data_IF_722515328038
#
_entry.id   IF_722515328038
#
_cell.length_a   1.000
_cell.length_b   1.000
_cell.length_c   1.000
_cell.angle_alpha   90.00
_cell.angle_beta   90.00
_cell.angle_gamma   90.00
#
_symmetry.space_group_name_H-M   'P 1'
#
loop_
_entity.id
_entity.type
_entity.pdbx_description
1 polymer ?
#
# COMPACT_ATOMS: atom_id res chain seq x y z
N UNK A 1 0.42 -31.82 -27.09
CA UNK A 1 1.61 -31.35 -27.00
C UNK A 1 1.24 -29.62 -26.75
N UNK A 2 0.76 -29.27 -25.61
CA UNK A 2 0.42 -27.82 -25.70
C UNK A 2 0.93 -26.83 -24.40
N UNK A 3 2.36 -26.33 -24.34
CA UNK A 3 2.90 -26.19 -22.87
C UNK A 3 2.28 -24.69 -22.22
N UNK A 4 1.82 -24.81 -20.90
CA UNK A 4 1.84 -23.88 -20.55
C UNK A 4 2.78 -22.79 -20.39
N UNK A 5 2.68 -21.79 -20.97
CA UNK A 5 3.32 -20.68 -21.06
C UNK A 5 2.89 -19.48 -20.72
N UNK A 6 1.97 -19.84 -19.41
CA UNK A 6 1.49 -18.21 -18.40
C UNK A 6 2.61 -17.62 -17.95
N UNK A 7 3.52 -17.03 -17.88
CA UNK A 7 4.49 -16.50 -16.78
C UNK A 7 3.72 -15.60 -15.77
N UNK A 8 3.00 -16.45 -14.95
CA UNK A 8 2.36 -16.47 -13.75
C UNK A 8 3.53 -15.52 -12.70
N UNK A 9 3.63 -14.40 -12.63
CA UNK A 9 4.52 -13.43 -12.48
C UNK A 9 4.25 -14.15 -10.55
N UNK A 10 5.06 -14.35 -9.85
CA UNK A 10 5.54 -15.45 -8.46
C UNK A 10 5.37 -13.59 -7.59
N UNK A 11 4.53 -13.79 -6.63
CA UNK A 11 5.08 -12.72 -5.84
C UNK A 11 5.50 -13.36 -4.54
N UNK A 12 6.79 -12.61 -4.32
CA UNK A 12 7.28 -12.79 -3.70
C UNK A 12 7.40 -12.37 -2.05
N UNK A 13 6.68 -13.07 -0.77
CA UNK A 13 6.05 -12.19 0.56
C UNK A 13 6.84 -12.70 1.50
N UNK A 14 7.07 -11.94 2.62
CA UNK A 14 8.09 -11.40 3.67
C UNK A 14 6.79 -11.97 4.94
N UNK A 15 6.47 -12.32 5.76
CA UNK A 15 5.86 -12.81 7.01
C UNK A 15 6.85 -11.90 8.13
N UNK A 16 6.10 -10.81 8.89
CA UNK A 16 6.17 -10.78 10.05
C UNK A 16 5.00 -11.01 11.11
N UNK A 17 5.47 -11.46 12.24
CA UNK A 17 4.74 -12.17 13.03
C UNK A 17 5.45 -12.02 14.42
N UNK A 18 4.84 -11.83 15.96
CA UNK A 18 5.57 -12.23 16.75
C UNK A 18 5.54 -14.26 17.55
N UNK A 19 4.20 -14.66 17.38
CA UNK A 19 3.77 -15.67 17.49
C UNK A 19 4.36 -16.43 16.76
N UNK A 20 5.06 -17.17 16.78
CA UNK A 20 5.95 -18.60 16.30
C UNK A 20 5.00 -19.34 15.56
N UNK A 21 3.55 -19.54 16.26
CA UNK A 21 2.77 -20.84 15.95
C UNK A 21 1.81 -20.25 14.84
N UNK A 22 1.60 -18.74 14.94
CA UNK A 22 0.61 -18.02 13.79
C UNK A 22 1.77 -17.98 12.50
N UNK A 23 2.94 -17.35 12.87
CA UNK A 23 3.86 -17.31 11.70
C UNK A 23 4.51 -18.48 10.94
N UNK A 24 4.30 -19.62 11.61
CA UNK A 24 4.79 -20.94 10.95
C UNK A 24 3.26 -21.29 10.12
N UNK A 25 2.46 -21.21 10.50
CA UNK A 25 0.70 -21.68 9.91
C UNK A 25 0.67 -20.81 8.54
N UNK A 26 0.68 -19.53 8.68
CA UNK A 26 0.34 -18.79 7.55
C UNK A 26 1.93 -18.84 6.49
N UNK A 27 3.06 -19.28 7.38
CA UNK A 27 4.27 -19.62 6.08
C UNK A 27 3.62 -20.80 5.49
N UNK A 28 3.45 -22.24 5.97
CA UNK A 28 2.57 -23.17 5.12
C UNK A 28 1.34 -22.88 4.48
N UNK A 29 0.43 -22.43 4.71
CA UNK A 29 -0.94 -21.93 4.29
C UNK A 29 -0.32 -20.96 2.98
N UNK A 30 0.08 -20.25 3.14
CA UNK A 30 0.29 -19.19 2.16
C UNK A 30 1.28 -19.87 0.66
N UNK A 31 2.71 -20.24 1.51
CA UNK A 31 3.82 -21.31 0.67
C UNK A 31 2.38 -22.22 -0.51
N UNK A 32 1.81 -22.40 0.03
CA UNK A 32 0.88 -23.76 -0.96
C UNK A 32 -0.43 -23.31 -1.41
N UNK A 33 -0.06 -22.01 -1.75
CA UNK A 33 -1.14 -20.94 -2.54
C UNK A 33 -0.43 -20.45 -4.32
N UNK A 34 -0.77 -21.39 -4.84
CA UNK A 34 -0.36 -20.33 -6.36
C UNK A 34 -0.17 -19.01 -6.85
N UNK A 35 1.15 -18.56 -6.81
CA UNK A 35 1.94 -17.58 -7.25
C UNK A 35 2.28 -16.80 -6.16
N UNK A 36 2.42 -17.50 -5.35
CA UNK A 36 2.97 -16.97 -3.93
C UNK A 36 4.15 -17.66 -3.47
N UNK A 37 5.58 -17.18 -3.16
CA UNK A 37 6.91 -17.48 -3.06
C UNK A 37 6.99 -16.61 -1.14
N UNK A 38 6.78 -17.62 -0.21
CA UNK A 38 7.24 -17.04 1.14
C UNK A 38 8.73 -17.04 0.93
N UNK A 39 9.64 -15.83 0.98
CA UNK A 39 10.70 -15.98 1.06
C UNK A 39 11.50 -15.47 2.04
N UNK A 40 10.66 -15.12 3.36
CA UNK A 40 11.15 -14.75 4.83
C UNK A 40 10.24 -14.59 6.07
N UNK A 41 10.48 -14.86 7.28
CA UNK A 41 9.94 -14.97 8.02
C UNK A 41 10.57 -13.63 9.22
N UNK A 42 10.51 -12.74 9.93
CA UNK A 42 10.59 -12.24 11.08
C UNK A 42 9.61 -12.19 12.50
N UNK A 43 10.22 -12.01 13.24
CA UNK A 43 9.75 -12.31 15.12
C UNK A 43 9.30 -10.98 15.94
N UNK A 44 9.72 -9.76 15.40
CA UNK A 44 9.19 -8.53 15.43
C UNK A 44 9.34 -7.61 14.74
N UNK A 45 9.43 -5.68 14.32
CA UNK A 45 9.44 -5.50 13.49
C UNK A 45 10.77 -4.86 13.16
N UNK A 46 11.59 -4.83 13.96
CA UNK A 46 13.04 -4.31 13.43
C UNK A 46 14.02 -5.61 12.55
N UNK A 47 13.49 -6.70 12.84
CA UNK A 47 14.14 -8.29 12.17
C UNK A 47 13.27 -7.62 10.42
N UNK A 48 11.34 -7.35 10.78
CA UNK A 48 11.37 -7.03 9.45
C UNK A 48 11.25 -5.96 8.66
N UNK A 49 11.75 -4.89 9.13
CA UNK A 49 12.91 -3.86 8.50
C UNK A 49 13.88 -4.53 7.77
N UNK A 50 14.89 -5.16 8.71
CA UNK A 50 16.03 -5.97 7.95
C UNK A 50 16.50 -6.65 6.92
N UNK A 51 15.03 -7.28 7.00
CA UNK A 51 14.70 -8.52 6.41
C UNK A 51 14.34 -7.77 5.03
N UNK A 52 13.07 -7.32 4.74
CA UNK A 52 12.75 -6.56 4.06
C UNK A 52 13.43 -5.92 2.80
N UNK A 53 14.61 -5.05 4.00
CA UNK A 53 15.95 -4.42 2.80
C UNK A 53 16.86 -5.50 1.79
N UNK A 54 16.60 -6.93 2.99
CA UNK A 54 17.96 -7.64 2.67
C UNK A 54 17.23 -8.80 1.11
N UNK A 55 15.95 -8.83 1.59
CA UNK A 55 15.27 -10.03 0.67
C UNK A 55 14.56 -8.95 -0.57
N UNK A 56 13.96 -7.95 -0.78
CA UNK A 56 13.53 -7.25 -1.21
C UNK A 56 11.91 -7.92 -2.09
N UNK A 57 11.58 -8.15 -0.74
CA UNK A 57 10.19 -8.81 -1.22
C UNK A 57 9.02 -7.94 -1.84
N UNK A 58 8.04 -8.08 -2.71
CA UNK A 58 7.03 -7.83 -3.54
C UNK A 58 6.30 -6.85 -2.26
N UNK A 59 5.94 -7.74 -1.09
CA UNK A 59 5.01 -7.58 -0.40
C UNK A 59 5.78 -8.27 1.04
N UNK A 60 5.67 -7.55 1.78
CA UNK A 60 5.40 -7.59 3.63
C UNK A 60 3.68 -8.02 4.34
N UNK A 61 3.35 -9.17 5.00
CA UNK A 61 2.55 -9.29 5.52
C UNK A 61 3.07 -9.10 7.18
N UNK A 62 2.63 -7.96 8.01
CA UNK A 62 2.83 -7.43 9.01
C UNK A 62 2.08 -7.11 10.11
N UNK A 63 2.18 -8.22 10.97
CA UNK A 63 0.85 -7.82 12.12
C UNK A 63 1.47 -6.60 12.79
N UNK A 64 0.79 -6.01 13.30
CA UNK A 64 0.62 -4.82 14.42
C UNK A 64 1.13 -4.98 15.51
N UNK A 65 0.87 -5.80 16.37
CA UNK A 65 1.24 -6.05 17.86
C UNK A 65 2.45 -6.72 17.88
N UNK A 66 3.46 -6.63 17.94
CA UNK A 66 4.98 -7.37 17.65
C UNK A 66 6.31 -6.75 19.20
N UNK A 67 6.76 -7.02 19.62
CA UNK A 67 7.79 -6.46 20.65
C UNK A 67 8.93 -5.90 20.24
N UNK A 68 9.83 -5.19 20.71
CA UNK A 68 10.87 -4.20 19.85
C UNK A 68 10.30 -3.06 19.01
N UNK A 69 9.28 -3.25 18.28
CA UNK A 69 8.57 -2.46 17.25
C UNK A 69 7.51 -2.87 17.16
N UNK A 70 6.91 -1.82 17.56
CA UNK A 70 5.45 -2.10 15.75
C UNK A 70 5.26 -2.46 15.03
N UNK A 71 4.13 -3.32 13.89
CA UNK A 71 4.27 -3.18 12.88
C UNK A 71 3.54 -1.76 12.13
N UNK A 72 3.25 -0.97 13.14
CA UNK A 72 3.34 0.27 12.34
C UNK A 72 3.85 1.13 12.33
N UNK A 73 4.92 0.89 13.07
CA UNK A 73 6.13 1.63 13.11
C UNK A 73 7.34 1.41 12.20
N UNK A 74 7.35 0.07 12.13
CA UNK A 74 7.94 -0.48 10.88
C UNK A 74 7.61 -0.29 9.77
N UNK A 75 6.54 -0.11 9.38
CA UNK A 75 5.64 -0.06 8.15
C UNK A 75 5.97 1.51 7.69
N UNK A 76 5.87 2.28 8.74
CA UNK A 76 6.54 4.10 8.51
C UNK A 76 7.92 3.78 8.02
N UNK A 77 8.75 3.56 8.82
CA UNK A 77 9.59 3.18 8.59
C UNK A 77 10.62 2.84 7.21
N UNK A 78 9.74 1.82 6.39
CA UNK A 78 10.01 0.89 5.28
C UNK A 78 9.66 1.57 4.26
N UNK A 79 8.56 2.18 4.46
CA UNK A 79 7.89 3.65 3.18
C UNK A 79 8.68 4.76 3.11
N UNK A 80 9.08 5.38 4.38
CA UNK A 80 9.90 6.51 4.48
C UNK A 80 11.30 6.28 4.02
N UNK A 81 11.43 5.16 3.55
CA UNK A 81 13.04 5.04 3.67
C UNK A 81 12.86 5.25 1.71
N UNK A 82 12.02 5.78 0.77
CA UNK A 82 11.88 5.72 -1.11
C UNK A 82 12.66 7.05 -1.20
N UNK A 83 13.49 6.74 -2.12
CA UNK A 83 14.50 7.70 -2.74
C UNK A 83 13.37 9.04 -2.92
N UNK A 84 12.21 8.69 -3.58
CA UNK A 84 11.16 9.79 -4.64
C UNK A 84 10.79 10.86 -3.34
N UNK A 85 10.95 10.89 -2.33
CA UNK A 85 10.90 11.77 -1.72
C UNK A 85 11.86 13.08 -1.01
N UNK A 86 12.79 12.45 -1.94
CA UNK A 86 14.37 13.26 -0.90
C UNK A 86 14.68 14.62 -2.62
N UNK A 87 13.84 14.76 -3.63
CA UNK A 87 14.37 15.69 -4.50
C UNK A 87 13.54 16.73 -4.38
N UNK A 88 13.75 17.84 -3.43
CA UNK A 88 13.13 19.07 -3.37
C UNK A 88 14.62 19.83 -4.56
N UNK A 89 14.17 19.96 -5.49
CA UNK A 89 15.50 21.28 -6.50
C UNK A 89 15.75 22.18 -5.48
N UNK A 90 16.44 22.23 -5.42
CA UNK A 90 17.33 23.53 -4.99
C UNK A 90 18.38 23.84 -5.96
N UNK A 91 17.88 24.62 -6.59
CA UNK A 91 18.57 26.02 -7.67
C UNK A 91 19.26 26.22 -7.11
N UNK A 92 20.76 25.69 -7.37
CA UNK A 92 22.15 26.44 -7.16
C UNK A 92 22.85 25.69 -8.30
N UNK A 93 22.71 26.44 -9.64
CA UNK A 93 24.19 26.18 -10.62
C UNK A 93 25.59 26.53 -10.56
N UNK A 94 26.03 25.92 -10.27
CA UNK A 94 27.74 26.17 -10.73
C UNK A 94 27.99 24.59 -11.53
N UNK A 95 28.64 25.87 -12.68
CA UNK A 95 29.23 25.06 -13.53
C UNK A 95 30.77 24.20 -13.20
N UNK A 96 30.92 23.07 -13.51
CA UNK A 96 33.05 23.10 -13.72
C UNK A 96 32.87 21.59 -12.59
N UNK A 97 32.55 20.37 -13.17
CA UNK A 97 33.58 19.03 -13.34
C UNK A 97 33.18 17.79 -13.94
N UNK A 98 34.32 17.30 -14.82
CA UNK A 98 33.39 16.22 -15.16
C UNK A 98 34.20 14.97 -14.29
N UNK A 99 33.91 13.76 -13.99
CA UNK A 99 33.91 12.24 -13.69
C UNK A 99 33.74 12.18 -12.56
N UNK A 100 32.36 11.46 -12.03
CA UNK A 100 32.18 10.27 -11.75
C UNK A 100 30.76 10.07 -11.70
N UNK A 101 30.11 9.11 -13.10
CA UNK A 101 29.30 8.48 -13.48
C UNK A 101 29.95 7.28 -13.05
N UNK A 102 29.29 6.76 -11.84
CA UNK A 102 29.39 4.87 -11.34
C UNK A 102 29.04 5.02 -9.80
N UNK A 103 27.87 5.19 -9.19
CA UNK A 103 26.84 5.07 -8.04
C UNK A 103 25.53 4.96 -7.97
N UNK A 104 24.67 5.00 -8.61
CA UNK A 104 23.18 4.53 -8.75
C UNK A 104 23.42 3.33 -8.44
N UNK A 105 23.39 2.75 -7.33
CA UNK A 105 22.50 1.10 -6.93
C UNK A 105 21.49 1.29 -7.28
N UNK A 106 21.22 0.06 -7.26
CA UNK A 106 20.06 -0.45 -8.01
C UNK A 106 19.05 0.30 -6.99
N UNK A 107 17.85 1.31 -7.59
CA UNK A 107 16.76 2.20 -6.55
C UNK A 107 15.73 1.25 -5.80
N UNK A 108 16.26 1.60 -4.68
CA UNK A 108 15.22 0.67 -3.94
C UNK A 108 13.86 0.67 -3.82
N UNK A 109 12.91 0.17 -4.59
CA UNK A 109 11.49 0.15 -4.68
C UNK A 109 10.84 -0.62 -3.29
N UNK A 110 10.68 0.61 -2.35
CA UNK A 110 10.16 -0.34 -1.20
C UNK A 110 8.74 -1.15 -1.43
N UNK A 111 9.10 -2.18 -0.39
CA UNK A 111 7.70 -3.78 -0.15
C UNK A 111 6.53 -2.72 -0.24
N UNK A 112 5.12 -3.01 -0.52
CA UNK A 112 3.87 -3.28 -0.76
C UNK A 112 3.65 -3.25 0.84
N UNK A 113 2.92 -3.22 2.02
CA UNK A 113 2.98 -3.35 3.27
C UNK A 113 1.27 -3.75 3.47
N UNK A 114 1.29 -5.03 3.38
CA UNK A 114 -0.39 -5.38 4.31
C UNK A 114 -0.06 -5.57 5.78
N UNK A 115 -0.97 -4.70 6.63
CA UNK A 115 -1.10 -5.24 7.99
C UNK A 115 -1.98 -6.09 8.08
N UNK A 116 -2.04 -7.29 9.20
CA UNK A 116 -2.49 -8.33 9.34
C UNK A 116 -2.94 -8.39 10.96
N UNK A 117 -3.89 -8.24 11.55
CA UNK A 117 -4.01 -8.42 13.07
C UNK A 117 -4.87 -9.25 13.41
N UNK A 118 -5.60 -9.58 14.84
CA UNK A 118 -6.56 -10.75 15.17
C UNK A 118 -8.40 -9.22 15.11
N UNK A 119 -7.68 -8.03 15.82
CA UNK A 119 -8.71 -7.18 16.16
C UNK A 119 -8.90 -6.13 15.54
N UNK A 120 -10.57 -5.84 14.94
CA UNK A 120 -10.78 -4.74 13.88
C UNK A 120 -10.75 -4.01 15.63
N UNK A 121 -10.29 -3.18 15.28
CA UNK A 121 -9.50 -1.46 16.39
C UNK A 121 -9.55 -1.10 14.99
N UNK A 122 -10.35 -0.17 15.13
CA UNK A 122 -10.48 1.20 13.74
C UNK A 122 -9.33 2.22 14.07
N UNK A 123 -8.85 2.34 15.49
CA UNK A 123 -7.13 3.08 15.56
C UNK A 123 -6.33 2.25 15.12
N UNK A 124 -5.95 0.68 15.02
CA UNK A 124 -4.68 0.08 14.43
C UNK A 124 -5.12 0.58 12.84
N UNK A 125 -6.49 0.27 12.13
CA UNK A 125 -6.44 0.39 10.96
C UNK A 125 -6.58 1.89 10.58
N UNK A 126 -6.69 3.15 11.48
CA UNK A 126 -6.24 4.20 11.19
C UNK A 126 -4.95 4.65 10.73
N UNK A 127 -4.29 3.82 12.09
CA UNK A 127 -2.72 4.15 12.27
C UNK A 127 -1.81 3.41 10.76
N UNK A 128 -2.48 2.12 10.88
CA UNK A 128 -1.60 1.43 9.51
C UNK A 128 -1.51 1.93 8.36
N UNK A 129 -2.67 2.58 8.01
CA UNK A 129 -3.51 3.40 6.87
C UNK A 129 -2.34 4.77 6.88
N UNK A 130 -2.56 5.19 7.49
CA UNK A 130 -1.73 6.87 7.87
C UNK A 130 -0.56 6.50 7.73
N UNK A 131 0.24 4.74 8.02
CA UNK A 131 1.94 4.76 8.29
C UNK A 131 1.89 4.50 6.33
N UNK A 132 1.07 4.30 6.16
CA UNK A 132 1.28 3.63 4.42
C UNK A 132 0.90 2.73 3.69
N UNK A 133 0.15 2.11 5.21
CA UNK A 133 0.15 0.39 4.38
C UNK A 133 -0.97 0.00 2.92
N UNK A 134 -0.43 -0.55 2.41
CA UNK A 134 -1.53 -0.43 1.13
C UNK A 134 -2.58 -1.75 1.20
N UNK A 135 -2.76 -2.37 2.27
CA UNK A 135 -4.09 -3.16 2.56
C UNK A 135 -4.16 -3.72 4.41
N UNK A 136 -5.42 -4.04 4.74
CA UNK A 136 -5.33 -4.23 6.03
C UNK A 136 -6.38 -5.78 5.37
N UNK A 137 -5.86 -6.66 6.76
CA UNK A 137 -6.62 -8.20 6.87
C UNK A 137 -6.73 -8.41 8.07
N UNK A 138 -7.82 -9.52 8.02
CA UNK A 138 -8.14 -10.34 9.83
C UNK A 138 -7.64 -11.55 9.35
N UNK A 139 -6.39 -11.81 10.40
CA UNK A 139 -5.73 -13.18 10.85
C UNK A 139 -7.21 -14.28 10.91
N UNK A 140 -8.03 -13.95 11.29
CA UNK A 140 -9.14 -14.81 11.16
C UNK A 140 -9.70 -15.00 9.50
N UNK A 141 -9.79 -14.45 8.63
CA UNK A 141 -10.04 -14.62 7.21
C UNK A 141 -9.29 -16.01 6.81
N UNK A 142 -10.12 -16.58 6.16
CA UNK A 142 -9.57 -17.81 5.02
C UNK A 142 -8.37 -17.59 4.40
N UNK A 143 -7.16 -18.52 4.28
CA UNK A 143 -5.75 -18.39 3.54
C UNK A 143 -6.20 -17.65 2.20
N UNK A 144 -6.90 -18.49 1.66
CA UNK A 144 -7.24 -17.77 0.11
C UNK A 144 -7.62 -16.92 0.13
N UNK A 145 -8.82 -15.85 0.99
CA UNK A 145 -8.73 -14.23 0.98
C UNK A 145 -7.31 -13.47 1.50
N UNK A 146 -6.77 -14.31 2.74
CA UNK A 146 -5.50 -13.30 2.33
C UNK A 146 -4.41 -13.55 1.33
N UNK A 147 -4.18 -14.83 0.30
CA UNK A 147 -3.51 -14.82 -0.92
C UNK A 147 -3.86 -13.95 -1.62
N UNK A 148 -5.57 -13.89 -2.09
CA UNK A 148 -5.70 -13.07 -2.74
C UNK A 148 -5.62 -11.34 -2.39
N UNK A 149 -5.75 -11.27 -1.07
CA UNK A 149 -5.20 -9.87 -0.51
C UNK A 149 -3.57 -9.06 -1.19
N UNK A 150 -2.78 -10.32 -0.65
CA UNK A 150 -1.21 -9.97 -1.03
C UNK A 150 -1.12 -9.97 -2.52
N UNK A 151 -1.81 -10.96 -3.43
CA UNK A 151 -1.85 -10.55 -5.21
C UNK A 151 -2.47 -9.81 -5.13
N UNK A 152 -3.51 -9.31 -4.89
CA UNK A 152 -4.01 -7.49 -5.43
C UNK A 152 -3.04 -6.29 -4.90
N UNK A 153 -2.19 -6.39 -3.74
CA UNK A 153 -1.54 -5.31 -3.22
C UNK A 153 -0.18 -5.79 -4.26
N UNK A 154 0.06 -6.81 -4.27
CA UNK A 154 1.31 -7.32 -5.13
C UNK A 154 0.85 -6.34 -6.71
N UNK A 155 -0.12 -6.70 -7.37
CA UNK A 155 -0.32 -5.73 -8.47
C UNK A 155 -0.37 -4.64 -8.64
N UNK A 156 -0.20 -3.67 -7.59
CA UNK A 156 -0.49 -2.25 -6.94
C UNK A 156 -1.62 -1.55 -6.93
N UNK A 157 -2.53 -2.94 -6.97
CA UNK A 157 -4.42 -2.56 -6.42
C UNK A 157 -4.12 -2.22 -4.85
N UNK A 158 -5.20 -1.50 -4.55
CA UNK A 158 -5.41 -1.25 -2.63
C UNK A 158 -6.39 -2.20 -2.31
N UNK A 159 -6.46 -2.85 -1.04
CA UNK A 159 -7.46 -3.74 -0.62
C UNK A 159 -7.97 -2.76 0.48
N UNK A 160 -9.14 -1.72 -0.17
CA UNK A 160 -9.30 -1.52 1.38
C UNK A 160 -11.14 -2.11 1.61
N UNK A 161 -11.26 -2.14 2.96
CA UNK A 161 -12.65 -2.57 2.97
C UNK A 161 -13.36 -1.25 3.05
N UNK A 162 -14.36 -1.30 2.19
CA UNK A 162 -14.92 -0.03 2.01
C UNK A 162 -15.92 0.20 3.60
N UNK A 163 -16.19 -1.06 4.05
CA UNK A 163 -17.42 -0.72 5.01
C UNK A 163 -16.46 -0.63 6.18
N UNK A 164 -15.34 -0.60 6.59
CA UNK A 164 -14.11 -0.40 7.46
C UNK A 164 -13.89 1.40 7.91
N UNK A 165 -13.87 1.32 6.40
CA UNK A 165 -13.49 2.66 5.97
C UNK A 165 -14.56 3.65 6.71
N UNK A 166 -15.71 3.58 5.83
CA UNK A 166 -16.76 4.61 5.73
C UNK A 166 -17.33 4.30 7.42
N UNK A 167 -16.89 3.38 8.59
CA UNK A 167 -17.15 3.34 10.04
C UNK A 167 -16.44 4.09 10.32
N UNK A 168 -14.66 3.99 10.03
CA UNK A 168 -13.90 4.91 10.80
C UNK A 168 -14.27 6.87 10.46
N UNK A 169 -14.38 7.28 9.23
CA UNK A 169 -14.75 8.17 9.17
C UNK A 169 -15.60 8.92 9.36
N UNK A 170 -16.80 7.94 9.50
CA UNK A 170 -18.44 8.56 10.37
C UNK A 170 -18.07 8.50 11.47
N UNK A 171 -16.53 7.79 12.40
CA UNK A 171 -16.70 8.35 13.94
C UNK A 171 -15.77 9.18 14.02
N UNK A 172 -15.52 10.25 13.49
CA UNK A 172 -14.53 11.19 13.89
C UNK A 172 -15.56 12.83 13.44
N UNK A 173 -15.57 13.43 14.22
CA UNK A 173 -16.13 14.52 14.13
C UNK A 173 -15.73 15.76 13.05
N UNK A 174 -16.80 15.81 12.10
CA UNK A 174 -16.17 16.84 11.13
C UNK A 174 -15.53 18.02 11.21
N UNK A 175 -14.92 18.54 12.37
CA UNK A 175 -14.22 19.77 12.90
C UNK A 175 -13.06 20.01 12.63
N UNK A 176 -12.15 18.61 12.43
CA UNK A 176 -10.67 18.61 12.08
C UNK A 176 -10.67 17.85 10.77
N UNK A 177 -11.50 18.38 9.45
CA UNK A 177 -10.90 18.03 8.20
C UNK A 177 -9.95 19.06 7.96
N UNK A 178 -8.65 18.27 7.43
CA UNK A 178 -7.70 19.13 6.82
C UNK A 178 -7.77 19.36 5.58
N UNK A 179 -8.10 21.04 5.07
CA UNK A 179 -8.45 21.09 3.69
C UNK A 179 -7.54 20.46 3.08
N UNK A 180 -7.78 19.86 1.54
CA UNK A 180 -7.12 19.28 0.91
C UNK A 180 -6.46 20.52 0.47
N UNK A 181 -5.91 20.89 -0.48
CA UNK A 181 -4.94 21.82 -1.46
C UNK A 181 -6.00 22.07 -2.48
N UNK A 182 -7.01 22.20 -2.12
CA UNK A 182 -7.92 22.38 -3.57
C UNK A 182 -7.32 22.12 -5.08
N UNK A 183 -6.37 23.41 -5.13
CA UNK A 183 -6.01 23.67 -6.28
C UNK A 183 -4.88 22.81 -6.62
N UNK A 184 -4.83 21.65 -6.01
CA UNK A 184 -4.06 20.49 -6.71
C UNK A 184 -4.42 19.45 -7.85
N UNK A 185 -5.62 19.20 -7.73
CA UNK A 185 -6.54 17.75 -8.78
C UNK A 185 -6.63 19.05 -9.63
N UNK A 186 -6.97 18.09 -11.07
CA UNK A 186 -7.84 18.49 -11.95
C UNK A 186 -9.03 17.44 -11.93
N UNK A 187 -10.45 18.26 -12.40
CA UNK A 187 -11.39 17.43 -12.33
C UNK A 187 -11.36 16.24 -12.35
N UNK A 188 -11.00 15.51 -13.73
CA UNK A 188 -10.66 14.04 -13.62
C UNK A 188 -9.74 13.48 -12.99
N UNK A 189 -8.63 13.92 -12.18
CA UNK A 189 -8.23 13.06 -11.22
C UNK A 189 -9.43 13.21 -9.84
N UNK A 190 -9.61 14.04 -9.56
CA UNK A 190 -10.68 14.18 -8.61
C UNK A 190 -12.13 13.16 -9.06
N UNK A 191 -12.07 12.84 -9.92
CA UNK A 191 -13.55 11.96 -9.99
C UNK A 191 -12.74 10.73 -10.23
N UNK A 192 -11.59 10.23 -10.55
CA UNK A 192 -10.82 9.06 -10.70
C UNK A 192 -10.56 8.96 -9.20
N UNK A 193 -10.16 9.78 -8.14
CA UNK A 193 -9.75 9.59 -6.63
C UNK A 193 -11.51 8.95 -6.24
N UNK A 194 -12.47 9.86 -6.55
CA UNK A 194 -14.05 9.30 -5.81
C UNK A 194 -13.95 7.77 -6.11
N UNK A 195 -13.72 7.66 -7.60
CA UNK A 195 -14.30 5.97 -7.80
C UNK A 195 -12.46 5.11 -7.24
N UNK A 196 -11.87 5.90 -6.82
CA UNK A 196 -10.65 4.74 -6.08
C UNK A 196 -11.36 4.43 -5.05
N UNK A 197 -12.10 5.75 -3.80
CA UNK A 197 -12.57 5.49 -2.80
C UNK A 197 -13.98 4.62 -2.86
N UNK A 198 -14.22 4.22 -3.52
CA UNK A 198 -15.95 3.13 -3.75
C UNK A 198 -15.11 2.03 -4.04
N UNK A 199 -14.24 1.60 -4.15
CA UNK A 199 -13.35 0.55 -4.23
C UNK A 199 -13.22 0.27 -5.81
N UNK A 200 -12.92 0.59 -6.71
CA UNK A 200 -13.16 0.50 -7.80
C UNK A 200 -11.82 0.00 -7.85
N UNK A 201 -11.24 -1.49 -8.64
CA UNK A 201 -9.68 -1.45 -9.56
C UNK A 201 -9.76 -0.06 -10.75
N UNK A 202 -8.58 0.04 -11.28
CA UNK A 202 -8.25 0.08 -12.00
C UNK A 202 -9.02 0.01 -13.71
N UNK A 203 -8.79 -1.39 -13.89
CA UNK A 203 -9.65 -2.17 -15.29
C UNK A 203 -11.31 -1.52 -14.90
N UNK A 204 -11.97 -1.23 -13.93
CA UNK A 204 -13.58 -0.85 -13.33
C UNK A 204 -13.57 0.68 -13.36
N UNK A 205 -12.66 0.91 -13.04
CA UNK A 205 -12.25 2.86 -13.24
C UNK A 205 -12.04 3.17 -14.54
N UNK A 206 -11.60 1.97 -15.74
CA UNK A 206 -11.08 2.35 -17.31
C UNK A 206 -12.59 2.34 -18.03
N UNK A 207 -13.39 1.42 -17.91
CA UNK A 207 -14.89 1.16 -17.83
C UNK A 207 -15.78 2.18 -17.34
N UNK A 208 -15.50 2.69 -16.54
CA UNK A 208 -16.71 3.24 -15.99
C UNK A 208 -16.39 4.72 -16.60
N UNK A 209 -15.38 5.10 -16.98
CA UNK A 209 -15.02 6.28 -17.56
C UNK A 209 -14.47 6.10 -18.86
N UNK A 210 -15.02 5.04 -19.59
CA UNK A 210 -14.63 4.70 -20.82
C UNK A 210 -12.79 5.08 -21.84
N UNK A 211 -12.10 4.95 -21.06
CA UNK A 211 -10.65 5.39 -21.30
C UNK A 211 -10.03 3.89 -21.50
N UNK A 212 -8.24 4.18 -21.79
CA UNK A 212 -7.82 2.80 -21.15
C UNK A 212 -7.38 3.04 -20.13
N UNK A 213 -6.98 1.55 -19.75
CA UNK A 213 -6.20 1.28 -18.69
C UNK A 213 -5.35 1.72 -18.21
N UNK A 214 -4.30 2.20 -19.49
CA UNK A 214 -3.12 3.39 -18.97
C UNK A 214 -3.36 4.81 -18.63
N UNK A 215 -4.54 5.77 -19.37
CA UNK A 215 -4.72 7.07 -18.98
C UNK A 215 -5.05 6.48 -17.61
N UNK A 216 -5.69 5.72 -17.23
CA UNK A 216 -6.34 5.36 -15.55
C UNK A 216 -4.83 5.59 -14.61
N UNK A 217 -3.92 4.44 -15.34
CA UNK A 217 -2.72 4.57 -14.00
C UNK A 217 -2.23 5.81 -14.03
N UNK A 218 -2.21 6.80 -15.37
CA UNK A 218 -1.83 8.20 -15.44
C UNK A 218 -2.30 9.09 -14.73
N UNK A 219 -3.68 8.95 -14.50
CA UNK A 219 -4.25 9.61 -13.14
C UNK A 219 -4.25 9.39 -12.42
N UNK A 220 -4.04 8.13 -11.60
CA UNK A 220 -3.44 7.18 -10.54
C UNK A 220 -2.27 7.98 -9.90
N UNK A 221 -1.14 7.80 -10.81
CA UNK A 221 0.26 8.39 -10.39
C UNK A 221 0.06 9.78 -10.20
N UNK A 222 -0.30 10.74 -10.79
CA UNK A 222 -0.49 12.44 -10.79
C UNK A 222 -1.34 12.31 -9.57
N UNK A 223 -2.68 11.79 -9.19
CA UNK A 223 -3.20 11.71 -7.75
C UNK A 223 -2.19 11.67 -6.37
N UNK A 224 -1.75 10.61 -6.55
CA UNK A 224 -0.74 9.95 -5.75
C UNK A 224 0.53 11.38 -5.36
N UNK A 225 0.86 11.85 -6.77
CA UNK A 225 1.83 12.84 -6.16
C UNK A 225 1.47 13.86 -6.19
N UNK A 226 0.52 14.76 -6.47
CA UNK A 226 -0.34 15.55 -5.78
C UNK A 226 -0.83 15.88 -4.32
N UNK A 227 -1.33 14.81 -3.71
CA UNK A 227 -1.58 14.55 -2.52
C UNK A 227 -0.26 14.32 -1.65
N UNK A 228 0.57 13.87 -2.34
CA UNK A 228 1.51 13.41 -1.36
C UNK A 228 1.47 11.99 -0.89
N UNK A 229 0.51 10.92 -1.25
CA UNK A 229 0.32 9.81 -1.03
C UNK A 229 0.80 8.95 -1.56
N UNK A 230 1.66 7.95 -0.17
CA UNK A 230 2.26 6.96 -0.24
C UNK A 230 1.69 5.83 -1.60
N UNK A 231 0.96 5.70 -1.33
CA UNK A 231 -0.26 4.64 -1.90
C UNK A 231 -1.10 5.31 -1.99
N UNK A 232 -2.49 4.51 -3.25
CA UNK A 232 -3.49 3.85 -3.63
C UNK A 232 -4.53 4.08 -2.54
N UNK A 233 -4.29 3.85 -1.26
CA UNK A 233 -5.01 3.29 0.18
C UNK A 233 -4.70 4.61 0.81
N UNK A 234 -3.45 5.45 0.99
CA UNK A 234 -3.30 6.37 1.41
C UNK A 234 -3.87 7.31 0.67
N UNK A 235 -3.89 7.53 -0.68
CA UNK A 235 -4.67 8.99 -1.08
C UNK A 235 -6.57 8.89 -1.26
N UNK A 236 -6.91 7.57 -0.72
CA UNK A 236 -8.62 7.17 -0.20
C UNK A 236 -8.52 7.62 0.84
N UNK A 237 -7.62 7.60 2.19
CA UNK A 237 -7.89 7.86 3.72
C UNK A 237 -7.58 9.26 3.51
N UNK A 238 -7.04 10.16 2.77
CA UNK A 238 -6.71 11.71 2.28
C UNK A 238 -8.33 12.26 1.55
N UNK A 239 -8.99 11.66 0.87
CA UNK A 239 -9.94 11.69 0.11
C UNK A 239 -10.95 12.05 1.11
N UNK A 240 -11.55 11.04 2.19
CA UNK A 240 -12.13 11.13 3.15
C UNK A 240 -12.02 11.76 4.18
N UNK A 241 -10.56 11.90 4.95
CA UNK A 241 -10.41 12.76 5.59
C UNK A 241 -10.57 14.59 5.46
N UNK A 242 -10.18 14.23 4.28
CA UNK A 242 -10.47 16.02 3.39
C UNK A 242 -11.90 16.37 3.00
N UNK A 243 -13.11 15.22 3.34
CA UNK A 243 -14.26 15.67 2.87
C UNK A 243 -14.96 15.87 1.47
N UNK A 244 -13.31 15.30 0.73
CA UNK A 244 -13.95 15.05 -0.67
C UNK A 244 -15.06 13.93 -0.81
N UNK A 245 -14.78 12.73 -0.47
CA UNK A 245 -15.43 11.74 -0.44
C UNK A 245 -16.31 11.45 1.18
N UNK A 246 -17.87 11.97 0.89
CA UNK A 246 -18.67 11.41 2.22
C UNK A 246 -19.02 9.99 2.44
N UNK A 247 -19.10 9.21 3.53
CA UNK A 247 -19.37 7.96 3.55
C UNK A 247 -20.82 8.05 2.92
N UNK A 248 -21.95 7.22 2.06
CA UNK A 248 -23.48 6.81 1.93
C UNK A 248 -23.58 7.74 1.28
N UNK A 249 -23.00 9.06 0.50
CA UNK A 249 -23.62 9.44 -1.24
C UNK A 249 -22.85 8.77 -2.32
N UNK A 250 -23.42 7.60 -2.42
CA UNK A 250 -24.23 7.27 -4.16
C UNK A 250 -24.78 8.25 -4.86
N UNK A 251 -24.39 9.00 -5.13
CA UNK A 251 -25.17 10.07 -6.66
C UNK A 251 -25.26 8.76 -7.74
#
# INVERSE_FOLDING_TARGET
>A
MTGPDSGETVTTLLIADDDEVTRSGLRTLLAAQPGIAVVGEAADGVEAVERARRLRPDVVLMDVRMPRRNGIEATRQLLAESPELSESPELTKSPHSPESADSVGPSFAPPKVVVITTFENDDYVTAALSAGASGFVLKRLPVRQIAEAVRVVAAGEAILFPATLRRMVAARPLDSAAALPKAALTGREEEVLRLMATGLSNPEIAESLTVSLETVKTHVGNVLTKLGAQNRTHAVVIAYESGLVVPGFTG
#
